data_IF_445992985846
#
_entry.id   IF_445992985846
#
_cell.length_a   1.000
_cell.length_b   1.000
_cell.length_c   1.000
_cell.angle_alpha   90.00
_cell.angle_beta   90.00
_cell.angle_gamma   90.00
#
_symmetry.space_group_name_H-M   'P 1'
#
loop_
_entity.id
_entity.type
_entity.pdbx_description
1 polymer ?
#
# COMPACT_ATOMS: atom_id res chain seq x y z
N UNK A 1 -2.33 -18.21 -6.04
CA UNK A 1 -3.48 -17.51 -6.64
C UNK A 1 -3.11 -15.52 -6.78
N UNK A 2 -1.86 -15.35 -5.86
CA UNK A 2 -1.87 -14.10 -5.37
C UNK A 2 -1.00 -13.60 -7.00
N UNK A 3 -0.34 -13.84 -8.10
CA UNK A 3 0.20 -13.93 -9.18
C UNK A 3 -1.58 -13.66 -10.40
N UNK A 4 -2.22 -13.99 -10.45
CA UNK A 4 -3.21 -14.47 -11.09
C UNK A 4 -3.72 -12.88 -10.87
N UNK A 5 -4.03 -12.39 -9.47
CA UNK A 5 -4.99 -11.31 -8.84
C UNK A 5 -4.21 -9.89 -8.82
N UNK A 6 -2.49 -10.18 -9.11
CA UNK A 6 -1.87 -9.24 -9.49
C UNK A 6 -1.72 -8.97 -10.69
N UNK A 7 -1.68 -9.84 -11.86
CA UNK A 7 -1.81 -9.71 -13.36
C UNK A 7 -3.28 -9.10 -13.80
N UNK A 8 -4.60 -9.36 -13.07
CA UNK A 8 -5.90 -9.07 -13.24
C UNK A 8 -5.78 -7.25 -12.82
N UNK A 9 -4.94 -6.80 -11.60
CA UNK A 9 -4.99 -5.50 -11.38
C UNK A 9 -4.38 -4.89 -12.59
N UNK A 10 -3.00 -5.65 -13.01
CA UNK A 10 -2.05 -4.49 -13.71
C UNK A 10 -2.75 -4.36 -15.36
N UNK A 11 -3.71 -5.23 -15.97
CA UNK A 11 -4.56 -5.41 -16.98
C UNK A 11 -5.83 -4.03 -16.38
N UNK A 12 -6.49 -4.19 -15.38
CA UNK A 12 -7.24 -3.06 -15.06
C UNK A 12 -6.56 -1.73 -15.41
N UNK A 13 -5.40 -1.75 -14.95
CA UNK A 13 -4.69 -0.58 -15.09
C UNK A 13 -4.57 0.29 -16.34
N UNK A 14 -3.85 -0.27 -17.14
CA UNK A 14 -3.39 -0.44 -18.46
C UNK A 14 -4.53 -0.12 -19.42
N UNK A 15 -5.61 -0.26 -19.08
CA UNK A 15 -6.95 0.18 -20.48
C UNK A 15 -7.65 1.06 -20.35
N UNK A 16 -7.27 2.65 -19.32
CA UNK A 16 -8.30 3.40 -19.03
C UNK A 16 -7.81 4.49 -20.16
N UNK A 17 -7.44 4.63 -21.39
CA UNK A 17 -7.44 6.00 -22.25
C UNK A 17 -7.64 4.76 -23.81
N UNK A 18 -9.09 5.99 -24.35
CA UNK A 18 -9.88 6.27 -25.80
C UNK A 18 -10.39 7.27 -26.46
N UNK A 19 -9.97 8.20 -27.14
CA UNK A 19 -10.58 9.50 -27.43
C UNK A 19 -12.33 8.89 -28.36
N UNK A 20 -13.27 9.46 -27.56
CA UNK A 20 -14.36 8.70 -28.32
C UNK A 20 -15.65 10.26 -28.11
N UNK A 21 -16.42 10.03 -29.11
CA UNK A 21 -17.58 11.15 -29.06
C UNK A 21 -18.92 10.64 -27.96
N UNK A 22 -20.05 11.27 -27.97
CA UNK A 22 -20.93 11.30 -26.75
C UNK A 22 -21.54 10.16 -26.53
N UNK A 23 -22.00 8.67 -27.40
CA UNK A 23 -22.18 7.67 -27.16
C UNK A 23 -21.14 6.88 -26.85
N UNK A 24 -19.63 7.44 -27.26
CA UNK A 24 -18.89 6.59 -27.16
C UNK A 24 -18.08 6.70 -25.40
N UNK A 25 -18.26 8.15 -25.37
CA UNK A 25 -18.44 8.43 -24.06
C UNK A 25 -18.86 7.71 -22.97
N UNK A 26 -20.63 7.53 -23.44
CA UNK A 26 -21.33 6.50 -22.41
C UNK A 26 -20.78 4.83 -21.99
N UNK A 27 -20.07 4.48 -22.96
CA UNK A 27 -19.74 3.28 -23.35
C UNK A 27 -18.28 3.76 -22.82
N UNK A 28 -17.52 3.98 -22.91
CA UNK A 28 -16.01 4.40 -22.11
C UNK A 28 -16.44 4.41 -20.95
N UNK A 29 -17.48 5.44 -20.28
CA UNK A 29 -18.18 5.88 -18.75
C UNK A 29 -18.62 4.36 -17.90
N UNK A 30 -19.03 3.82 -18.59
CA UNK A 30 -19.62 2.52 -18.60
C UNK A 30 -18.13 0.93 -18.22
N UNK A 31 -17.50 1.09 -19.20
CA UNK A 31 -16.48 0.40 -19.18
C UNK A 31 -15.17 0.83 -18.20
N UNK A 32 -15.06 2.19 -18.04
CA UNK A 32 -14.44 2.61 -16.49
C UNK A 32 -14.46 2.23 -14.86
N UNK A 33 -16.27 2.62 -14.95
CA UNK A 33 -16.89 1.87 -14.23
C UNK A 33 -16.46 0.40 -13.40
N UNK A 34 -17.01 0.00 -14.68
CA UNK A 34 -16.46 -1.71 -14.77
C UNK A 34 -14.71 -2.14 -14.44
N UNK A 35 -13.85 -1.34 -15.10
CA UNK A 35 -12.49 -1.34 -14.43
C UNK A 35 -12.47 -1.40 -12.74
N UNK A 36 -13.06 0.11 -12.40
CA UNK A 36 -12.72 0.70 -11.22
C UNK A 36 -13.42 -0.57 -10.18
N UNK A 37 -14.58 -1.01 -10.39
CA UNK A 37 -15.18 -2.00 -9.68
C UNK A 37 -14.47 -3.51 -9.55
N UNK A 38 -13.69 -3.67 -10.68
CA UNK A 38 -12.58 -4.58 -10.71
C UNK A 38 -11.91 -4.43 -9.72
N UNK A 39 -10.74 -3.69 -10.03
CA UNK A 39 -10.12 -3.37 -8.89
C UNK A 39 -10.53 -2.58 -7.46
N UNK A 40 -11.52 -2.49 -7.26
CA UNK A 40 -12.04 -2.38 -5.88
C UNK A 40 -12.17 -3.87 -5.44
N UNK A 41 -13.06 -4.64 -6.38
CA UNK A 41 -13.20 -6.14 -5.97
C UNK A 41 -11.55 -6.75 -5.44
N UNK A 42 -10.87 -6.53 -6.22
CA UNK A 42 -9.27 -7.40 -6.19
C UNK A 42 -8.44 -6.99 -5.24
N UNK A 43 -9.13 -5.46 -4.82
CA UNK A 43 -8.30 -4.63 -3.27
C UNK A 43 -8.83 -5.42 -2.41
N UNK A 44 -10.06 -5.56 -2.15
CA UNK A 44 -10.96 -5.99 -1.21
C UNK A 44 -10.46 -7.38 -0.65
N UNK A 45 -10.06 -8.61 -1.89
CA UNK A 45 -9.83 -9.81 -1.31
C UNK A 45 -8.71 -9.91 -1.63
N UNK A 46 -7.27 -9.02 -2.00
CA UNK A 46 -5.71 -8.97 -1.28
C UNK A 46 -5.75 -8.42 0.02
N UNK A 47 -7.11 -7.19 0.27
CA UNK A 47 -6.84 -7.44 1.94
C UNK A 47 -7.44 -8.16 2.91
N UNK A 48 -8.48 -8.99 2.57
CA UNK A 48 -9.02 -9.72 3.37
C UNK A 48 -7.56 -11.23 3.29
N UNK A 49 -7.10 -11.16 2.50
CA UNK A 49 -5.90 -12.89 2.50
C UNK A 49 -5.00 -12.52 3.72
N UNK A 50 -5.27 -11.40 4.44
CA UNK A 50 -3.84 -10.90 5.06
C UNK A 50 -2.75 -11.64 5.32
N UNK A 51 -2.21 -11.46 3.64
CA UNK A 51 -0.57 -11.76 3.38
C UNK A 51 -0.39 -10.34 3.27
N UNK A 52 0.29 -10.09 4.27
CA UNK A 52 1.68 -8.37 3.87
C UNK A 52 2.10 -8.24 2.46
N UNK A 53 3.10 -9.74 2.14
CA UNK A 53 3.52 -9.49 0.74
C UNK A 53 3.00 -9.06 -0.38
N UNK A 54 1.80 -9.75 -0.48
CA UNK A 54 0.62 -9.31 -1.72
C UNK A 54 -0.10 -8.03 -1.48
N UNK A 55 -0.22 -7.33 -0.08
CA UNK A 55 -0.52 -6.31 0.05
C UNK A 55 0.24 -5.02 -0.03
N UNK A 56 1.44 -5.25 -0.52
CA UNK A 56 2.54 -3.93 -0.53
C UNK A 56 2.72 -4.17 -1.65
N UNK A 57 2.94 -5.70 -2.79
CA UNK A 57 3.33 -6.09 -3.62
C UNK A 57 1.38 -5.18 -4.68
N UNK A 58 0.72 -5.26 -4.36
CA UNK A 58 -0.48 -4.87 -4.91
C UNK A 58 -0.33 -3.29 -4.21
N UNK A 59 -0.22 -2.70 -3.24
CA UNK A 59 -0.03 -0.59 -3.27
C UNK A 59 1.33 -0.69 -4.12
N UNK A 60 2.67 -1.44 -4.06
CA UNK A 60 3.63 -0.70 -5.46
C UNK A 60 3.67 -0.91 -6.53
N UNK A 61 2.48 -1.92 -7.13
CA UNK A 61 1.66 -1.83 -8.39
C UNK A 61 0.76 -0.91 -8.91
N UNK A 62 0.28 -0.26 -7.79
CA UNK A 62 -0.68 0.79 -7.99
C UNK A 62 0.30 2.15 -7.99
N UNK A 63 1.14 2.22 -6.91
CA UNK A 63 2.12 3.88 -6.90
C UNK A 63 2.77 3.64 -8.14
N UNK A 64 3.35 2.35 -8.81
CA UNK A 64 4.04 2.38 -10.12
C UNK A 64 3.33 2.92 -11.02
N UNK A 65 2.11 2.49 -11.16
CA UNK A 65 1.24 2.76 -12.44
C UNK A 65 0.88 4.53 -12.23
N UNK A 66 0.12 5.02 -11.03
CA UNK A 66 0.07 6.45 -10.44
C UNK A 66 1.80 6.84 -11.57
N UNK A 67 2.55 6.40 -10.97
CA UNK A 67 3.94 6.83 -11.63
C UNK A 67 4.16 7.18 -13.26
N UNK A 68 3.71 5.82 -13.71
CA UNK A 68 4.17 6.39 -15.06
C UNK A 68 2.53 6.96 -16.44
N UNK A 69 1.77 6.72 -15.64
CA UNK A 69 0.70 7.33 -16.07
C UNK A 69 -0.17 8.76 -15.72
N UNK A 70 -0.30 9.23 -14.38
CA UNK A 70 -1.09 9.38 -14.17
C UNK A 70 0.19 10.84 -13.34
N UNK A 71 1.40 10.79 -13.25
CA UNK A 71 2.23 11.74 -12.96
C UNK A 71 2.30 12.99 -14.08
N UNK A 72 1.85 13.99 -13.56
CA UNK A 72 1.80 15.45 -14.63
C UNK A 72 3.03 16.68 -14.04
N UNK A 73 3.40 16.20 -13.14
CA UNK A 73 4.07 17.56 -12.31
C UNK A 73 5.35 16.62 -11.32
N UNK A 74 6.49 17.85 -11.87
CA UNK A 74 7.76 17.21 -10.51
C UNK A 74 7.62 17.01 -9.08
N UNK A 75 6.77 17.84 -8.74
CA UNK A 75 6.53 17.49 -7.31
C UNK A 75 5.34 16.11 -6.88
N UNK A 76 4.80 15.73 -8.37
CA UNK A 76 3.87 14.68 -7.97
C UNK A 76 5.13 13.08 -8.44
N UNK A 77 5.82 13.57 -9.08
CA UNK A 77 6.30 12.69 -9.52
C UNK A 77 7.69 12.10 -8.50
N UNK A 78 7.91 12.98 -7.83
CA UNK A 78 9.06 13.40 -6.51
C UNK A 78 8.05 12.10 -5.16
N UNK A 79 6.93 12.89 -4.95
CA UNK A 79 6.12 12.51 -4.08
C UNK A 79 6.13 11.14 -3.85
N UNK A 80 5.54 10.64 -5.33
CA UNK A 80 5.55 8.92 -5.91
C UNK A 80 6.46 8.02 -5.86
N UNK A 81 7.86 8.53 -6.89
CA UNK A 81 9.27 7.91 -6.12
C UNK A 81 9.64 8.26 -4.59
N UNK A 82 8.98 8.68 -4.13
CA UNK A 82 9.16 8.37 -2.40
C UNK A 82 8.46 7.41 -1.56
N UNK A 83 7.47 7.34 -2.57
CA UNK A 83 6.29 6.46 -2.07
C UNK A 83 6.87 4.89 -2.41
N UNK A 84 7.32 5.13 -3.40
CA UNK A 84 8.00 3.44 -3.95
C UNK A 84 9.32 3.15 -2.99
N UNK A 85 10.32 3.74 -3.04
CA UNK A 85 11.32 4.20 -1.84
C UNK A 85 10.72 3.59 -0.59
N UNK A 86 9.41 4.09 0.20
CA UNK A 86 8.80 3.91 1.58
C UNK A 86 8.53 1.91 1.36
N UNK A 87 8.16 1.84 0.40
CA UNK A 87 7.46 0.61 0.15
C UNK A 87 8.20 -0.56 -0.08
N UNK A 88 9.47 0.39 -0.27
CA UNK A 88 10.34 -0.78 -0.54
C UNK A 88 10.97 -1.06 0.55
N UNK A 89 11.39 0.10 1.48
CA UNK A 89 12.15 0.08 3.16
C UNK A 89 10.96 -1.01 4.00
N UNK A 90 9.78 -0.78 3.39
CA UNK A 90 8.76 -2.36 3.98
C UNK A 90 9.15 -2.86 3.54
N UNK A 91 9.35 -3.52 2.22
CA UNK A 91 9.46 -5.06 2.04
C UNK A 91 11.10 -5.77 2.25
N UNK A 92 12.03 -4.67 2.73
CA UNK A 92 13.13 -4.91 3.29
C UNK A 92 12.89 -5.43 5.07
N UNK A 93 12.38 -4.50 5.36
CA UNK A 93 12.02 -4.40 6.93
C UNK A 93 11.13 -6.04 7.21
N UNK A 94 9.96 -6.26 6.45
CA UNK A 94 9.56 -7.61 6.37
C UNK A 94 9.93 -9.32 6.52
N UNK A 95 11.67 -9.05 5.46
CA UNK A 95 12.71 -9.94 5.12
C UNK A 95 13.00 -10.01 6.83
N UNK A 96 13.98 -8.52 7.21
CA UNK A 96 14.64 -8.20 8.21
C UNK A 96 13.81 -9.44 9.45
N UNK A 97 12.31 -8.65 9.50
CA UNK A 97 11.58 -9.72 10.73
C UNK A 97 11.24 -10.97 11.08
N UNK A 98 11.39 -10.91 10.01
CA UNK A 98 11.32 -12.96 9.53
C UNK A 98 12.67 -13.82 10.10
N UNK A 99 13.94 -13.05 9.92
CA UNK A 99 15.16 -13.48 10.73
C UNK A 99 15.09 -13.03 11.54
N UNK A 100 15.15 -14.62 12.68
CA UNK A 100 15.30 -13.85 14.56
C UNK A 100 16.80 -13.99 15.11
N UNK A 101 17.70 -14.34 14.26
CA UNK A 101 18.79 -13.82 14.31
C UNK A 101 19.04 -12.04 13.85
N UNK A 102 18.46 -11.73 13.03
CA UNK A 102 18.92 -10.25 12.53
C UNK A 102 17.82 -9.18 13.23
N UNK A 103 16.61 -9.51 13.41
CA UNK A 103 15.89 -8.38 13.72
C UNK A 103 16.32 -7.76 14.98
N UNK A 104 16.50 -8.84 16.38
CA UNK A 104 17.06 -8.42 17.67
C UNK A 104 18.34 -6.85 17.43
N UNK A 105 18.73 -6.63 16.74
CA UNK A 105 20.21 -5.93 16.15
C UNK A 105 19.36 -4.85 15.62
N UNK A 106 18.31 -4.69 15.16
CA UNK A 106 17.27 -3.32 14.97
C UNK A 106 16.49 -2.82 15.68
N UNK A 107 16.08 -3.89 16.67
CA UNK A 107 15.60 -3.37 18.00
C UNK A 107 16.51 -2.94 19.15
N UNK A 108 17.89 -3.19 18.98
CA UNK A 108 19.04 -2.78 19.65
C UNK A 108 19.33 -0.80 19.62
N UNK A 109 19.35 -1.34 17.96
CA UNK A 109 19.52 0.09 17.33
C UNK A 109 18.55 1.24 17.75
N UNK A 110 17.58 0.58 18.11
CA UNK A 110 16.19 1.85 18.37
C UNK A 110 16.30 1.59 19.93
N UNK A 111 17.15 1.49 20.62
CA UNK A 111 17.27 1.44 21.73
C UNK A 111 16.39 3.12 23.14
N UNK A 112 16.66 4.48 21.99
CA UNK A 112 16.16 5.60 22.20
C UNK A 112 14.91 5.80 22.60
N UNK A 113 13.90 6.56 23.69
CA UNK A 113 12.80 6.26 23.87
C UNK A 113 12.17 7.47 22.56
N UNK A 114 12.37 8.02 22.04
CA UNK A 114 11.78 8.58 20.62
C UNK A 114 12.01 7.98 19.39
N UNK A 115 12.98 6.63 19.55
CA UNK A 115 12.67 5.91 18.30
C UNK A 115 11.72 4.41 18.57
N UNK A 116 10.70 4.51 19.86
CA UNK A 116 9.97 3.21 20.01
C UNK A 116 8.51 3.68 20.35
N UNK A 117 7.61 2.84 19.93
CA UNK A 117 6.23 3.17 20.47
C UNK A 117 5.73 3.21 21.79
N UNK A 118 4.47 3.21 21.83
CA UNK A 118 3.64 2.88 23.53
C UNK A 118 4.17 1.85 23.72
N UNK A 119 4.28 0.65 23.28
CA UNK A 119 4.44 -0.60 23.44
C UNK A 119 5.89 -1.17 23.40
N UNK A 120 7.23 -0.42 23.06
CA UNK A 120 7.99 0.05 23.50
C UNK A 120 8.65 -0.97 22.33
N UNK A 121 8.28 -1.31 21.23
CA UNK A 121 8.20 -1.56 19.29
C UNK A 121 9.30 -0.77 19.06
N UNK A 122 10.38 -0.98 18.37
CA UNK A 122 10.67 -0.43 17.51
C UNK A 122 10.43 0.82 16.20
N UNK A 123 10.65 1.84 15.85
CA UNK A 123 10.18 2.82 14.92
C UNK A 123 11.00 2.43 14.02
N UNK A 124 11.12 1.16 13.24
CA UNK A 124 12.01 1.17 12.21
C UNK A 124 11.33 1.95 10.39
N UNK A 125 12.40 1.28 9.92
CA UNK A 125 12.03 1.99 8.32
C UNK A 125 10.46 1.33 8.49
N UNK A 126 9.94 0.49 7.99
CA UNK A 126 8.81 -0.18 7.95
C UNK A 126 7.75 0.63 8.74
N UNK A 127 8.05 1.16 9.80
CA UNK A 127 6.89 1.92 10.75
C UNK A 127 6.77 3.18 10.34
N UNK A 128 7.73 3.86 10.00
CA UNK A 128 8.22 5.21 9.75
C UNK A 128 7.43 5.40 8.11
N UNK A 129 7.57 4.25 7.03
CA UNK A 129 7.16 4.03 5.87
C UNK A 129 5.43 3.97 5.76
N UNK A 130 4.98 3.38 6.67
CA UNK A 130 3.50 2.77 6.76
C UNK A 130 2.86 4.32 7.42
N UNK A 131 3.49 4.94 8.23
CA UNK A 131 2.59 6.20 8.82
C UNK A 131 3.02 7.33 7.82
N UNK A 132 3.79 7.26 6.53
CA UNK A 132 4.04 8.50 5.66
C UNK A 132 2.83 7.87 4.47
N UNK A 133 3.09 6.57 4.24
CA UNK A 133 2.29 6.28 3.11
C UNK A 133 0.76 6.59 3.91
N UNK A 134 0.17 6.45 4.76
CA UNK A 134 -0.95 6.47 5.22
C UNK A 134 -1.45 7.91 5.38
N UNK A 135 -0.46 8.88 5.69
CA UNK A 135 -0.82 10.65 5.29
C UNK A 135 -0.75 10.64 3.81
N UNK A 136 -0.33 10.07 2.82
CA UNK A 136 -0.48 10.44 1.49
C UNK A 136 -1.78 9.57 1.32
N UNK A 137 -2.13 8.72 1.79
CA UNK A 137 -3.57 7.92 0.86
C UNK A 137 -4.28 8.88 1.50
N UNK A 138 -4.30 9.69 3.35
CA UNK A 138 -5.83 10.62 3.66
C UNK A 138 -5.38 11.57 3.00
N UNK A 139 -4.52 12.02 2.49
CA UNK A 139 -4.35 13.44 1.62
C UNK A 139 -4.90 13.24 -0.07
N UNK A 140 -4.84 12.10 -0.25
CA UNK A 140 -5.32 11.51 -1.70
C UNK A 140 -6.62 11.63 -1.53
N UNK A 141 -7.10 10.58 -0.64
CA UNK A 141 -8.92 10.91 -0.28
C UNK A 141 -9.18 12.08 -0.23
N UNK A 142 -9.02 12.93 0.60
CA UNK A 142 -9.74 14.39 0.44
C UNK A 142 -9.55 15.33 -0.82
N UNK A 143 -8.41 14.44 -1.77
CA UNK A 143 -8.26 15.73 -3.08
C UNK A 143 -9.34 15.12 -4.13
N UNK A 144 -10.14 13.93 -3.72
CA UNK A 144 -11.34 13.30 -4.78
C UNK A 144 -12.89 13.57 -4.87
N UNK A 145 -13.35 13.59 -5.22
CA UNK A 145 -14.51 14.10 -5.45
C UNK A 145 -15.60 12.95 -6.21
N UNK A 146 -14.93 11.93 -6.91
CA UNK A 146 -15.42 10.81 -7.16
C UNK A 146 -15.36 9.64 -6.53
N UNK A 147 -16.77 9.03 -5.93
CA UNK A 147 -17.31 7.96 -5.30
C UNK A 147 -16.58 6.69 -5.48
N UNK A 148 -16.04 5.81 -6.97
CA UNK A 148 -15.63 4.93 -7.12
C UNK A 148 -13.92 5.06 -7.24
N UNK A 149 -13.41 6.41 -7.05
CA UNK A 149 -12.06 6.78 -6.95
C UNK A 149 -11.43 6.87 -5.11
N UNK A 150 -12.91 7.54 -4.45
CA UNK A 150 -12.90 7.24 -2.83
C UNK A 150 -12.78 6.31 -2.34
N UNK A 151 -13.61 5.10 -3.13
CA UNK A 151 -13.84 3.22 -2.45
C UNK A 151 -12.80 2.90 -2.70
N UNK A 152 -11.84 3.11 -3.99
CA UNK A 152 -10.61 1.94 -3.82
C UNK A 152 -8.99 3.06 -3.08
N UNK A 153 -9.37 3.98 -2.96
CA UNK A 153 -8.51 4.87 -2.03
C UNK A 153 -8.65 4.47 -0.85
N UNK A 154 -9.98 4.37 0.04
CA UNK A 154 -10.31 3.91 1.22
C UNK A 154 -10.03 2.06 1.17
N UNK A 155 -9.86 1.38 -0.04
CA UNK A 155 -9.80 0.15 0.02
C UNK A 155 -8.05 -0.07 0.59
N UNK A 156 -7.41 0.92 -0.15
CA UNK A 156 -5.89 1.40 0.11
C UNK A 156 -5.50 1.42 1.27
N UNK A 157 -6.55 2.46 2.09
CA UNK A 157 -5.87 2.94 3.13
C UNK A 157 -6.07 1.84 3.84
N UNK A 158 -7.31 1.21 4.31
CA UNK A 158 -7.78 0.05 4.96
C UNK A 158 -6.60 -1.72 4.71
N UNK A 159 -6.06 -1.57 3.76
CA UNK A 159 -5.38 -2.39 3.55
C UNK A 159 -3.84 -2.44 3.84
N UNK A 160 -3.66 -0.79 3.95
CA UNK A 160 -1.92 -0.34 4.45
C UNK A 160 -1.98 -0.81 6.00
N UNK A 161 -3.47 -0.54 6.80
CA UNK A 161 -3.70 -0.60 7.83
C UNK A 161 -3.50 -2.38 8.47
N UNK A 162 -4.11 -3.39 7.84
CA UNK A 162 -3.85 -4.34 7.95
C UNK A 162 -2.66 -5.15 7.92
N UNK A 163 -1.58 -4.35 6.50
CA UNK A 163 -0.61 -4.94 6.45
C UNK A 163 0.22 -4.13 8.04
N UNK A 164 0.31 -3.28 8.48
CA UNK A 164 0.83 -2.47 9.70
C UNK A 164 0.33 -3.41 10.59
N UNK A 165 -0.33 -3.87 10.89
CA UNK A 165 -0.86 -4.69 12.01
C UNK A 165 -0.60 -6.03 11.82
N UNK A 166 0.08 -6.58 10.79
CA UNK A 166 0.79 -7.46 10.65
C UNK A 166 2.37 -7.63 10.58
N UNK A 167 2.48 -6.56 10.36
CA UNK A 167 3.91 -5.99 10.63
C UNK A 167 4.14 -5.94 12.13
N UNK A 168 3.30 -5.00 12.72
CA UNK A 168 3.47 -5.16 14.19
C UNK A 168 3.54 -6.79 14.75
N UNK A 169 2.50 -7.63 14.58
CA UNK A 169 2.91 -8.64 15.47
C UNK A 169 3.79 -9.53 15.02
N UNK A 170 4.19 -9.71 13.80
CA UNK A 170 5.87 -10.07 13.22
C UNK A 170 6.92 -9.30 14.35
N UNK A 171 6.86 -8.31 14.35
CA UNK A 171 7.94 -7.42 15.41
C UNK A 171 7.79 -8.30 16.43
N UNK A 172 6.38 -8.33 17.20
CA UNK A 172 6.37 -8.58 18.46
C UNK A 172 6.88 -10.50 18.45
N UNK A 173 6.59 -11.22 17.64
CA UNK A 173 6.79 -12.24 17.68
C UNK A 173 8.66 -12.62 17.37
N UNK A 174 9.12 -11.68 16.54
CA UNK A 174 10.48 -11.68 16.51
C UNK A 174 11.39 -11.57 17.86
N UNK A 175 10.94 -10.78 18.97
CA UNK A 175 11.50 -10.32 19.76
C UNK A 175 10.66 -10.91 21.29
N UNK A 176 10.30 -11.87 20.73
CA UNK A 176 9.24 -13.22 21.62
C UNK A 176 8.96 -12.09 22.77
N UNK A 177 8.27 -11.35 22.77
CA UNK A 177 7.30 -10.21 23.30
C UNK A 177 5.89 -10.46 23.13
N UNK A 178 5.32 -11.25 23.90
CA UNK A 178 3.74 -11.63 23.81
C UNK A 178 2.74 -10.70 23.15
N UNK A 179 2.71 -10.44 21.89
CA UNK A 179 1.23 -9.70 21.23
C UNK A 179 0.19 -9.18 22.31
N UNK A 180 0.19 -7.56 22.64
CA UNK A 180 -0.08 -7.31 23.55
C UNK A 180 -1.69 -7.44 23.89
N UNK A 181 -1.67 -7.76 25.59
CA UNK A 181 -2.95 -8.14 25.62
C UNK A 181 -4.00 -6.47 25.87
#
# INVERSE_FOLDING_TARGET
MTERLLLSLSQGLANGKLLVDEQSLSRLARRNDGIQQGILSDLKTIGKSGNLESIIAAEKSIVKFELNEYANSKSMVSSLQTALEELEAIETNIRLVAEPEQYPHVDASHAQRKLRDTHDLPLDGARIAFRSHHARLSNYDKSKSDDHEKAIIQARQQNIRIAEKIYIERQEKALDRKAGA
#
